data_IF_127393815100
#
_entry.id   IF_127393815100
#
_cell.length_a   1.000
_cell.length_b   1.000
_cell.length_c   1.000
_cell.angle_alpha   90.00
_cell.angle_beta   90.00
_cell.angle_gamma   90.00
#
_symmetry.space_group_name_H-M   'P 1'
#
loop_
_entity.id
_entity.type
_entity.pdbx_description
1 polymer ?
#
# COMPACT_ATOMS: atom_id res chain seq x y z
N UNK A 1 -5.55 -0.18 16.94
CA UNK A 1 -4.61 -0.78 15.74
C UNK A 1 -5.35 -1.30 14.93
N UNK A 2 -4.75 -0.24 13.40
CA UNK A 2 -4.26 -1.66 12.37
C UNK A 2 -3.57 -2.43 12.01
N UNK A 3 -3.41 -3.34 10.84
CA UNK A 3 -2.44 -4.24 10.33
C UNK A 3 -2.71 -4.37 8.45
N UNK A 4 -1.53 -3.38 8.04
CA UNK A 4 -1.81 -3.36 6.10
C UNK A 4 -0.84 -4.41 6.25
N UNK A 5 -1.10 -5.36 5.22
CA UNK A 5 -0.29 -6.20 3.82
C UNK A 5 -0.33 -5.77 2.97
N UNK A 6 1.22 -4.70 2.63
CA UNK A 6 1.20 -3.80 1.67
C UNK A 6 2.06 -5.16 0.23
N UNK A 7 1.67 -4.66 -1.30
CA UNK A 7 1.97 -4.77 -2.01
C UNK A 7 2.75 -3.38 -2.75
N UNK A 8 3.44 -3.21 -3.42
CA UNK A 8 3.97 -2.28 -4.76
C UNK A 8 3.60 -2.56 -5.97
N UNK A 9 2.70 -1.86 -6.45
CA UNK A 9 2.21 -2.10 -7.86
C UNK A 9 2.85 -1.00 -8.68
N UNK A 10 4.25 -1.18 -9.02
CA UNK A 10 4.60 -0.33 -10.13
C UNK A 10 4.40 -0.37 -11.35
N UNK A 11 3.84 0.54 -11.63
CA UNK A 11 3.17 0.54 -13.26
C UNK A 11 4.24 1.69 -14.22
N UNK A 12 4.95 2.00 -13.65
CA UNK A 12 6.12 3.18 -14.34
C UNK A 12 7.31 2.31 -14.58
N UNK A 13 7.57 2.36 -16.17
CA UNK A 13 9.12 1.75 -16.39
C UNK A 13 9.86 3.02 -16.56
N UNK A 14 10.59 3.09 -15.58
CA UNK A 14 11.62 4.51 -15.40
C UNK A 14 12.91 3.95 -14.64
N UNK A 15 14.00 3.86 -14.63
CA UNK A 15 15.19 4.29 -13.80
C UNK A 15 15.27 5.11 -13.01
N UNK A 16 14.62 6.27 -13.23
CA UNK A 16 14.71 7.22 -12.02
C UNK A 16 13.14 6.61 -10.94
N UNK A 17 12.59 6.13 -11.31
CA UNK A 17 11.68 4.92 -10.06
C UNK A 17 11.90 3.14 -10.41
N UNK A 18 12.95 3.64 -10.05
CA UNK A 18 13.05 1.78 -9.55
C UNK A 18 12.66 0.76 -8.35
N UNK A 19 12.02 -0.30 -8.82
CA UNK A 19 11.60 -0.84 -7.82
C UNK A 19 11.78 -1.11 -6.12
N UNK A 20 11.30 -1.22 -4.91
CA UNK A 20 11.67 -1.54 -3.71
C UNK A 20 11.83 -2.67 -3.82
N UNK A 21 13.09 -3.29 -2.81
CA UNK A 21 13.12 -3.77 -1.92
C UNK A 21 11.89 -4.23 -0.59
N UNK A 22 11.78 -5.26 -0.53
CA UNK A 22 10.90 -5.36 1.05
C UNK A 22 11.60 -4.56 2.04
N UNK A 23 12.79 -4.84 2.46
CA UNK A 23 13.31 -4.14 3.18
C UNK A 23 13.56 -2.89 3.28
N UNK A 24 14.16 -2.32 2.04
CA UNK A 24 13.98 -0.59 1.64
C UNK A 24 12.94 0.23 2.10
N UNK A 25 11.80 -0.71 1.51
CA UNK A 25 10.03 0.14 1.88
C UNK A 25 9.65 0.09 3.70
N UNK A 26 10.24 -0.95 4.18
CA UNK A 26 10.04 -1.53 5.35
C UNK A 26 11.07 -0.26 6.46
N UNK A 27 11.86 -0.14 6.41
CA UNK A 27 12.59 0.86 6.73
C UNK A 27 12.30 2.13 6.55
N UNK A 28 11.92 2.57 5.27
CA UNK A 28 11.68 3.84 4.91
C UNK A 28 10.50 4.38 5.01
N UNK A 29 9.16 3.51 5.20
CA UNK A 29 8.17 3.58 6.00
C UNK A 29 8.51 3.99 7.27
N UNK A 30 9.12 3.27 8.13
CA UNK A 30 9.47 3.26 9.45
C UNK A 30 9.89 4.92 9.71
N UNK A 31 10.96 5.22 8.81
CA UNK A 31 11.90 6.00 8.99
C UNK A 31 11.05 7.61 8.85
N UNK A 32 9.71 7.75 8.26
CA UNK A 32 9.62 8.94 7.81
C UNK A 32 8.13 8.80 8.10
N UNK A 33 7.69 8.21 8.80
CA UNK A 33 6.22 8.33 9.77
C UNK A 33 6.56 7.72 11.42
N UNK A 34 6.43 8.82 12.49
CA UNK A 34 6.27 8.57 13.49
C UNK A 34 5.16 6.94 14.24
N UNK A 35 4.29 7.34 12.99
CA UNK A 35 2.83 6.47 13.37
C UNK A 35 2.82 4.46 12.28
N UNK A 36 4.01 4.60 12.24
CA UNK A 36 4.22 3.69 11.32
C UNK A 36 5.53 2.68 12.15
N UNK A 37 4.79 1.64 12.07
CA UNK A 37 6.12 0.02 12.50
C UNK A 37 5.86 -0.51 11.17
N UNK A 38 6.69 -0.79 10.54
CA UNK A 38 6.71 -1.74 9.23
C UNK A 38 7.85 -3.20 9.25
N UNK A 39 7.30 -4.00 8.47
CA UNK A 39 8.43 -4.87 8.65
C UNK A 39 8.20 -5.53 7.58
N UNK A 40 9.79 -6.01 7.01
CA UNK A 40 9.58 -6.21 4.90
C UNK A 40 9.01 -8.15 5.75
N UNK A 41 8.64 -8.68 4.27
CA UNK A 41 8.01 -10.03 4.58
C UNK A 41 8.80 -10.77 3.25
N UNK A 42 8.85 -11.89 3.86
CA UNK A 42 9.20 -12.88 2.80
C UNK A 42 8.35 -13.81 2.23
N UNK A 43 7.41 -13.05 1.28
CA UNK A 43 6.57 -13.26 0.17
C UNK A 43 6.72 -12.99 -1.12
N UNK A 44 6.00 -14.06 -2.07
CA UNK A 44 6.04 -13.40 -3.51
C UNK A 44 5.47 -12.35 -3.98
N UNK A 45 4.12 -11.83 -2.75
CA UNK A 45 3.32 -10.84 -3.26
C UNK A 45 3.25 -9.87 -2.32
N UNK A 46 3.36 -10.00 -1.53
CA UNK A 46 3.17 -9.00 -0.16
C UNK A 46 4.48 -8.95 0.19
N UNK A 47 4.87 -7.55 0.96
CA UNK A 47 6.11 -7.40 0.81
C UNK A 47 6.22 -6.58 2.30
N UNK A 48 5.37 -6.10 2.91
CA UNK A 48 5.51 -5.21 3.84
C UNK A 48 4.22 -4.99 5.18
N UNK A 49 4.55 -5.94 6.23
CA UNK A 49 3.43 -5.65 7.18
C UNK A 49 3.39 -4.43 8.31
N UNK A 50 2.51 -3.39 8.18
CA UNK A 50 2.40 -2.11 8.58
C UNK A 50 1.59 -2.29 10.18
N UNK A 51 2.08 -2.03 11.10
CA UNK A 51 1.31 -2.07 12.09
C UNK A 51 1.05 -0.24 12.53
N UNK A 52 -0.10 0.03 12.94
CA UNK A 52 -0.29 1.36 13.55
C UNK A 52 -1.28 1.55 14.50
N UNK A 53 -1.59 2.34 15.01
CA UNK A 53 -2.76 2.61 16.01
C UNK A 53 -3.95 4.03 15.22
N UNK A 54 -3.42 4.49 13.94
CA UNK A 54 -4.54 5.03 12.71
C UNK A 54 -5.67 4.63 12.48
N UNK A 55 -7.09 5.50 12.42
CA UNK A 55 -7.93 4.65 11.91
C UNK A 55 -7.28 4.01 10.17
N UNK A 56 -7.66 3.55 9.02
CA UNK A 56 -7.38 2.33 7.84
C UNK A 56 -7.34 3.81 6.78
N UNK A 57 -8.33 4.76 6.82
CA UNK A 57 -8.10 6.01 6.21
C UNK A 57 -7.01 6.84 6.28
N UNK A 58 -6.53 7.35 8.20
CA UNK A 58 -5.39 8.35 8.40
C UNK A 58 -4.09 7.09 7.80
N UNK A 59 -3.98 5.90 8.40
CA UNK A 59 -3.11 5.11 7.83
C UNK A 59 -2.41 4.77 6.30
N UNK A 60 -3.77 4.77 5.68
CA UNK A 60 -3.27 5.10 3.42
C UNK A 60 -2.68 6.00 3.68
N UNK A 61 -3.60 7.24 3.78
CA UNK A 61 -2.87 7.99 3.81
C UNK A 61 -1.07 8.67 4.22
N UNK A 62 -0.84 8.02 5.67
CA UNK A 62 0.43 8.31 5.84
C UNK A 62 1.57 7.61 5.39
N UNK A 63 0.81 6.32 4.72
CA UNK A 63 1.68 4.83 4.46
C UNK A 63 2.05 6.27 2.94
N UNK A 64 0.89 6.19 1.89
CA UNK A 64 1.41 7.05 1.01
C UNK A 64 2.93 8.35 1.07
N UNK A 65 2.15 8.92 1.52
CA UNK A 65 3.09 10.49 2.01
C UNK A 65 4.50 10.04 2.85
N UNK A 66 4.47 9.14 3.45
CA UNK A 66 5.77 8.41 3.75
C UNK A 66 6.38 7.28 2.48
N UNK A 67 5.98 7.16 1.47
CA UNK A 67 6.20 6.20 0.76
C UNK A 67 6.72 7.54 -0.57
N UNK A 68 6.57 8.85 -0.52
CA UNK A 68 6.46 9.69 -1.37
C UNK A 68 8.26 10.08 -0.97
N UNK A 69 7.88 10.56 0.80
CA UNK A 69 9.49 11.29 1.72
C UNK A 69 10.42 10.05 1.27
N UNK A 70 10.14 8.99 1.20
CA UNK A 70 11.17 8.00 0.81
C UNK A 70 11.86 7.78 -0.46
N UNK A 71 11.20 7.87 -1.57
CA UNK A 71 11.21 8.85 -2.98
C UNK A 71 12.27 9.35 -2.80
N UNK A 72 12.02 10.28 -2.42
CA UNK A 72 12.57 11.65 -2.62
C UNK A 72 13.82 11.99 -2.01
N UNK A 73 14.04 11.04 -0.46
CA UNK A 73 15.21 10.36 0.35
C UNK A 73 16.03 10.03 -0.33
N UNK A 74 15.78 8.89 -1.59
CA UNK A 74 16.55 8.05 -2.31
C UNK A 74 17.30 9.08 -3.54
N UNK A 75 16.33 10.06 -3.88
CA UNK A 75 16.55 10.87 -4.93
C UNK A 75 15.63 10.44 -6.19
N UNK A 76 14.80 9.72 -6.00
CA UNK A 76 14.17 8.65 -7.08
C UNK A 76 12.85 10.04 -7.38
N UNK A 77 12.64 9.82 -9.08
CA UNK A 77 11.40 10.80 -9.32
C UNK A 77 10.28 10.76 -8.20
N UNK A 78 9.48 11.87 -8.01
CA UNK A 78 8.39 11.80 -8.09
C UNK A 78 7.27 12.31 -8.92
N UNK A 79 7.51 12.59 -10.01
CA UNK A 79 6.51 13.07 -10.61
C UNK A 79 5.49 11.92 -11.04
N UNK A 80 4.58 11.10 -10.57
CA UNK A 80 3.56 10.42 -10.40
C UNK A 80 3.06 9.88 -9.64
N UNK A 81 1.59 9.57 -9.23
CA UNK A 81 0.77 9.37 -8.80
C UNK A 81 1.02 7.92 -7.70
N UNK A 82 0.90 8.00 -6.29
CA UNK A 82 0.47 7.34 -5.66
C UNK A 82 -0.88 7.04 -5.09
N UNK A 83 -1.67 5.77 -5.33
CA UNK A 83 -3.15 5.29 -4.77
C UNK A 83 -2.73 4.18 -3.73
N UNK A 84 -3.41 4.01 -3.09
CA UNK A 84 -3.27 2.99 -1.70
C UNK A 84 -4.99 2.49 -2.07
N UNK A 85 -5.19 1.36 -2.54
CA UNK A 85 -6.08 0.44 -2.81
C UNK A 85 -6.42 -0.95 -1.61
N UNK A 86 -7.13 -0.34 -0.44
CA UNK A 86 -7.25 -1.43 0.71
C UNK A 86 -8.77 -2.33 0.28
N UNK A 87 -8.68 -3.21 0.87
CA UNK A 87 -9.70 -4.68 1.12
C UNK A 87 -9.13 -5.06 2.31
N UNK A 88 -10.20 -5.36 3.66
CA UNK A 88 -10.11 -5.88 4.52
C UNK A 88 -10.04 -7.17 3.87
N UNK A 89 -9.68 -8.33 4.90
CA UNK A 89 -10.06 -9.91 4.74
C UNK A 89 -11.22 -9.96 6.10
N UNK A 90 -12.11 -10.12 5.26
CA UNK A 90 -13.27 -10.17 6.77
C UNK A 90 -13.64 -12.15 6.87
N UNK A 91 -12.71 -12.74 6.17
CA UNK A 91 -13.13 -14.66 6.33
C UNK A 91 -11.20 -14.98 6.32
N UNK A 92 -11.56 -16.20 7.34
CA UNK A 92 -10.52 -17.17 7.61
C UNK A 92 -9.29 -16.49 6.34
N UNK A 93 -8.26 -16.72 7.34
CA UNK A 93 -7.13 -16.62 5.69
C UNK A 93 -6.79 -18.10 6.10
N UNK A 94 -6.19 -18.34 4.81
CA UNK A 94 -4.92 -19.53 4.86
C UNK A 94 -4.13 -19.74 6.32
N UNK A 95 -3.65 -20.53 6.39
CA UNK A 95 -2.17 -20.52 7.49
C UNK A 95 -1.30 -19.92 7.35
N UNK A 96 -0.99 -20.00 6.15
CA UNK A 96 0.25 -19.34 5.80
C UNK A 96 0.26 -18.20 4.98
N UNK A 97 -1.20 -17.45 4.76
CA UNK A 97 -1.11 -15.90 3.78
C UNK A 97 -0.91 -14.57 5.17
N UNK A 98 0.38 -14.21 5.04
CA UNK A 98 0.88 -12.87 5.78
C UNK A 98 -0.85 -12.06 5.81
N UNK A 99 -1.59 -11.55 4.98
CA UNK A 99 -2.89 -11.41 4.92
C UNK A 99 -3.91 -12.29 5.91
N UNK A 100 -4.05 -12.32 7.34
CA UNK A 100 -5.33 -12.49 8.21
C UNK A 100 -6.08 -12.05 8.28
N UNK A 101 -7.20 -12.93 8.55
CA UNK A 101 -8.82 -12.03 9.23
C UNK A 101 -8.35 -10.75 9.84
N UNK A 102 -9.27 -9.85 9.50
CA UNK A 102 -9.40 -8.57 10.35
C UNK A 102 -8.10 -7.51 9.75
N UNK A 103 -7.01 -8.11 9.16
CA UNK A 103 -5.99 -7.61 8.33
C UNK A 103 -6.09 -6.80 6.88
N UNK A 104 -6.06 -5.77 6.19
CA UNK A 104 -5.93 -4.96 5.01
C UNK A 104 -5.37 -5.67 4.17
N UNK A 105 -5.16 -6.17 3.12
CA UNK A 105 -4.33 -5.92 2.16
C UNK A 105 -4.50 -4.82 1.53
N UNK A 106 -3.32 -4.23 0.94
CA UNK A 106 -3.30 -2.64 0.52
C UNK A 106 -2.68 -2.62 -0.46
N UNK A 107 -3.00 -2.89 -1.87
CA UNK A 107 -1.97 -1.95 -3.13
C UNK A 107 -1.43 -0.85 -3.33
N UNK A 108 -0.35 -0.77 -3.32
CA UNK A 108 0.20 0.79 -3.28
C UNK A 108 0.54 0.94 -4.58
N UNK A 109 0.05 2.06 -5.75
CA UNK A 109 0.16 1.67 -6.88
C UNK A 109 0.60 3.36 -7.20
N UNK A 110 1.97 2.98 -8.08
CA UNK A 110 2.62 4.08 -8.64
C UNK A 110 2.71 3.87 -10.20
N UNK A 111 2.04 4.86 -10.74
CA UNK A 111 1.05 5.21 -11.71
C UNK A 111 1.36 6.66 -12.12
N UNK A 112 1.05 6.80 -13.83
CA UNK A 112 1.32 8.48 -14.37
C UNK A 112 -0.52 8.49 -14.39
N UNK A 113 -1.19 7.65 -14.63
CA UNK A 113 -3.03 8.02 -14.48
C UNK A 113 -3.99 7.39 -13.80
N UNK A 114 -3.91 7.43 -12.50
CA UNK A 114 -4.79 6.99 -11.36
C UNK A 114 -6.17 6.96 -12.04
N UNK A 115 -6.63 7.59 -12.66
CA UNK A 115 -8.36 7.26 -13.38
C UNK A 115 -8.59 6.28 -14.20
N UNK A 116 -7.32 6.50 -15.40
CA UNK A 116 -7.06 4.64 -16.31
C UNK A 116 -6.26 3.85 -15.83
N UNK A 117 -5.58 3.60 -14.44
CA UNK A 117 -5.58 2.66 -13.95
C UNK A 117 -6.76 1.88 -13.13
N UNK A 118 -7.81 2.66 -12.58
CA UNK A 118 -8.72 2.43 -11.87
C UNK A 118 -9.74 1.75 -12.41
N UNK A 119 -10.26 2.78 -13.36
CA UNK A 119 -10.63 2.15 -14.88
C UNK A 119 -10.35 0.66 -15.24
N UNK A 120 -8.93 0.42 -15.42
CA UNK A 120 -8.38 -0.75 -16.10
C UNK A 120 -9.11 -2.41 -15.31
N UNK A 121 -8.88 -2.14 -13.96
CA UNK A 121 -9.17 -3.13 -13.08
C UNK A 121 -10.46 -3.30 -12.60
N UNK A 122 -11.71 -2.04 -13.20
CA UNK A 122 -12.82 -1.99 -12.83
C UNK A 122 -13.40 -1.88 -11.24
N UNK A 123 -12.24 -0.90 -10.46
CA UNK A 123 -12.08 -0.61 -9.26
C UNK A 123 -13.69 -0.39 -8.60
N UNK A 124 -14.09 0.55 -9.19
CA UNK A 124 -16.20 1.21 -8.82
C UNK A 124 -16.71 -0.36 -8.82
N UNK A 125 -16.86 -1.50 -9.64
CA UNK A 125 -17.38 -2.70 -9.59
C UNK A 125 -16.64 -3.55 -8.38
N UNK A 126 -15.15 -3.75 -8.19
CA UNK A 126 -14.67 -3.92 -6.91
C UNK A 126 -15.05 -3.31 -5.84
N UNK A 127 -15.54 -1.92 -5.56
CA UNK A 127 -15.41 -1.50 -4.51
C UNK A 127 -16.98 -1.63 -4.07
N UNK A 128 -18.15 -1.40 -4.75
CA UNK A 128 -19.33 -1.48 -4.63
C UNK A 128 -19.58 -2.97 -4.33
N UNK A 129 -18.95 -4.45 -4.78
CA UNK A 129 -18.79 -5.53 -3.89
C UNK A 129 -18.79 -5.68 -2.68
N UNK A 130 -18.67 -4.57 -1.62
CA UNK A 130 -18.31 -4.87 -0.53
C UNK A 130 -18.71 -4.20 0.36
N UNK A 131 -19.03 -3.97 1.46
CA UNK A 131 -19.18 -3.18 2.64
C UNK A 131 -18.25 -2.39 2.67
N UNK A 132 -18.62 -1.03 2.68
CA UNK A 132 -17.87 0.30 2.56
C UNK A 132 -17.12 0.52 3.93
N UNK A 133 -17.13 -0.15 4.68
CA UNK A 133 -16.22 0.26 6.01
C UNK A 133 -15.30 -1.15 5.89
N UNK A 134 -14.92 -1.94 4.69
CA UNK A 134 -14.15 -2.81 4.33
C UNK A 134 -13.14 -2.59 2.93
N UNK A 135 -13.28 -1.26 2.55
CA UNK A 135 -12.99 -1.46 0.91
C UNK A 135 -12.33 0.23 1.38
N UNK A 136 -11.62 0.72 0.63
CA UNK A 136 -10.90 1.85 1.07
C UNK A 136 -10.04 2.46 -0.43
N UNK A 137 -9.84 4.10 -0.62
CA UNK A 137 -8.91 4.24 -1.78
C UNK A 137 -8.78 5.73 -1.25
N UNK A 138 -7.37 6.04 -1.36
CA UNK A 138 -6.83 6.74 -0.89
C UNK A 138 -5.75 7.30 -2.05
N UNK A 139 -5.81 8.88 -2.94
CA UNK A 139 -5.14 9.40 -4.05
C UNK A 139 -3.81 10.04 -3.18
N UNK A 140 -2.84 10.00 -3.34
CA UNK A 140 -1.91 10.94 -3.03
C UNK A 140 -1.47 11.76 -4.15
#
# INVERSE_FOLDING_TARGET
>A
MQNFVLSHNLQIQSESVPSFTAEELAEGLSLHSDHIKANALNHPHWMVLVESELSSHELAREVVDSWKKLRKSLGHSTNHSLIALGGRKDSAATSSSPLKEGYWGVDVVECLNPDMFLESINWDALKAARPEESVFEYRG
#
